data_IF_334525214997
#
_entry.id   IF_334525214997
#
_cell.length_a   1.000
_cell.length_b   1.000
_cell.length_c   1.000
_cell.angle_alpha   90.00
_cell.angle_beta   90.00
_cell.angle_gamma   90.00
#
_symmetry.space_group_name_H-M   'P 1'
#
loop_
_entity.id
_entity.type
_entity.pdbx_description
1 polymer ?
#
# COMPACT_ATOMS: atom_id res chain seq x y z
N UNK A 1 23.92 -36.76 -76.04
CA UNK A 1 24.48 -38.16 -75.45
C UNK A 1 23.00 -38.85 -74.62
N UNK A 2 21.84 -38.79 -74.81
CA UNK A 2 21.24 -40.55 -75.16
C UNK A 2 21.82 -41.43 -73.81
N UNK A 3 21.22 -41.93 -73.04
CA UNK A 3 19.64 -43.30 -73.13
C UNK A 3 19.31 -43.14 -71.87
N UNK A 4 18.39 -43.22 -71.38
CA UNK A 4 17.26 -44.04 -72.03
C UNK A 4 17.20 -45.84 -71.33
N UNK A 5 15.78 -45.71 -70.66
CA UNK A 5 15.80 -47.12 -70.30
C UNK A 5 15.93 -47.55 -69.20
N UNK A 6 14.93 -48.50 -67.80
CA UNK A 6 13.57 -49.30 -68.80
C UNK A 6 13.04 -49.55 -67.23
N UNK A 7 11.77 -49.85 -66.98
CA UNK A 7 10.53 -49.79 -66.42
C UNK A 7 11.03 -51.54 -65.87
N UNK A 8 10.41 -52.02 -64.58
CA UNK A 8 9.38 -53.27 -64.33
C UNK A 8 9.52 -53.14 -62.91
N UNK A 9 7.48 -53.57 -62.96
CA UNK A 9 6.86 -53.44 -61.81
C UNK A 9 7.51 -54.79 -60.57
N UNK A 10 7.09 -54.22 -59.51
CA UNK A 10 6.40 -55.86 -58.62
C UNK A 10 5.87 -54.86 -57.78
N UNK A 11 4.67 -55.28 -57.94
CA UNK A 11 3.10 -55.52 -56.95
C UNK A 11 3.79 -56.18 -55.73
N UNK A 12 3.87 -55.88 -54.48
CA UNK A 12 3.85 -56.58 -53.32
C UNK A 12 2.85 -55.95 -51.99
N UNK A 13 1.79 -56.21 -51.86
CA UNK A 13 0.86 -56.28 -50.77
C UNK A 13 1.40 -57.19 -49.39
N UNK A 14 0.96 -55.75 -48.43
CA UNK A 14 1.30 -56.16 -46.79
C UNK A 14 0.57 -55.09 -46.28
N UNK A 15 -0.80 -55.48 -45.99
CA UNK A 15 -1.48 -55.49 -44.15
C UNK A 15 -1.25 -54.66 -43.30
N UNK A 16 -2.35 -53.50 -43.26
CA UNK A 16 -2.89 -52.93 -42.29
C UNK A 16 -2.06 -53.59 -40.72
N UNK A 17 -1.82 -52.49 -39.90
CA UNK A 17 -1.63 -52.69 -38.61
C UNK A 17 -2.04 -50.96 -38.48
N UNK A 18 -3.54 -51.04 -37.87
CA UNK A 18 -3.77 -50.03 -37.46
C UNK A 18 -3.53 -49.62 -35.73
N UNK A 19 -2.26 -49.47 -35.66
CA UNK A 19 -1.73 -48.55 -34.29
C UNK A 19 -2.59 -47.65 -33.82
N UNK A 20 -2.92 -47.34 -33.21
CA UNK A 20 -3.90 -46.67 -32.68
C UNK A 20 -2.92 -45.26 -31.48
N UNK A 21 -1.87 -44.23 -32.19
CA UNK A 21 -1.46 -43.27 -31.09
C UNK A 21 -2.40 -42.83 -30.66
N UNK A 22 -2.72 -43.07 -29.22
CA UNK A 22 -3.41 -42.23 -28.26
C UNK A 22 -2.51 -41.07 -28.00
N UNK A 23 -2.61 -39.96 -29.08
CA UNK A 23 -1.86 -38.94 -28.35
C UNK A 23 -2.60 -38.66 -26.75
N UNK A 24 -1.74 -38.69 -25.97
CA UNK A 24 -1.86 -38.21 -24.56
C UNK A 24 -2.09 -36.86 -24.81
N UNK A 25 -2.74 -36.15 -25.05
CA UNK A 25 -3.44 -34.24 -25.31
C UNK A 25 -3.10 -34.19 -23.41
N UNK A 26 -1.47 -34.06 -23.32
CA UNK A 26 -0.64 -33.62 -22.08
C UNK A 26 -1.53 -32.17 -22.14
N UNK A 27 -2.54 -32.08 -20.88
CA UNK A 27 -3.25 -30.60 -21.44
C UNK A 27 -2.37 -29.48 -21.16
N UNK A 28 -2.51 -29.08 -22.29
CA UNK A 28 -1.41 -27.17 -22.29
C UNK A 28 -2.18 -26.69 -21.01
N UNK A 29 -1.71 -26.68 -20.11
CA UNK A 29 -2.18 -25.73 -18.74
C UNK A 29 -2.48 -24.08 -19.43
N UNK A 30 -3.43 -24.09 -19.30
CA UNK A 30 -4.23 -22.66 -19.76
C UNK A 30 -2.76 -21.73 -19.19
N UNK A 31 -2.84 -20.41 -20.00
CA UNK A 31 -1.50 -19.77 -19.51
C UNK A 31 -2.25 -19.16 -18.22
N UNK A 32 -1.38 -18.77 -17.22
CA UNK A 32 -1.95 -18.23 -15.53
C UNK A 32 -2.49 -16.72 -16.02
N UNK A 33 -3.41 -16.52 -15.71
CA UNK A 33 -3.98 -15.03 -15.27
C UNK A 33 -3.45 -14.41 -14.89
N UNK A 34 -3.05 -13.06 -15.24
CA UNK A 34 -1.72 -11.76 -14.62
C UNK A 34 -3.62 -11.10 -13.85
N UNK A 35 -2.94 -10.47 -12.95
CA UNK A 35 -3.91 -9.78 -12.10
C UNK A 35 -2.51 -8.51 -11.53
N UNK A 36 -2.75 -6.91 -11.75
CA UNK A 36 -1.97 -6.42 -11.42
C UNK A 36 -2.58 -5.44 -10.20
N UNK A 37 -1.50 -5.76 -9.40
CA UNK A 37 -2.16 -4.79 -7.88
C UNK A 37 -0.97 -3.69 -7.76
N UNK A 38 -1.92 -1.95 -7.90
CA UNK A 38 -1.33 -1.10 -8.08
C UNK A 38 -1.35 -0.66 -6.36
N UNK A 39 -0.45 -0.35 -5.93
CA UNK A 39 -0.05 -0.13 -4.18
C UNK A 39 0.52 1.16 -4.06
N UNK A 40 0.15 1.43 -2.71
CA UNK A 40 1.41 2.50 -1.76
C UNK A 40 2.72 2.01 -1.45
N UNK A 41 3.61 2.80 -0.80
CA UNK A 41 4.89 2.24 -1.09
C UNK A 41 5.21 1.53 0.31
N UNK A 42 4.59 1.00 1.45
CA UNK A 42 4.77 0.91 2.77
C UNK A 42 4.19 -0.66 2.78
N UNK A 43 3.70 -1.27 1.75
CA UNK A 43 2.42 -2.55 1.19
C UNK A 43 3.88 -3.65 1.17
N UNK A 44 5.12 -3.21 0.29
CA UNK A 44 5.61 -4.42 -0.60
C UNK A 44 5.52 -5.72 -0.29
N UNK A 45 5.94 -5.73 0.88
CA UNK A 45 6.11 -7.08 2.05
C UNK A 45 5.03 -7.83 2.16
N UNK A 46 4.10 -7.01 2.64
CA UNK A 46 2.53 -7.14 2.53
C UNK A 46 1.88 -7.90 1.79
N UNK A 47 1.84 -7.00 0.54
CA UNK A 47 0.95 -7.72 -0.92
C UNK A 47 1.87 -9.12 -1.38
N UNK A 48 2.99 -8.56 -1.30
CA UNK A 48 4.40 -10.54 -1.51
C UNK A 48 4.03 -11.24 -0.92
N UNK A 49 3.28 -11.50 0.15
CA UNK A 49 2.92 -12.51 1.24
C UNK A 49 1.56 -12.63 1.08
N UNK A 50 0.47 -11.61 0.91
CA UNK A 50 -0.63 -12.07 0.77
C UNK A 50 -0.92 -12.73 -1.02
N UNK A 51 -0.35 -12.23 -1.43
CA UNK A 51 -0.13 -12.75 -3.15
C UNK A 51 0.41 -14.38 -3.37
N UNK A 52 1.23 -14.74 -2.31
CA UNK A 52 1.81 -16.21 -2.15
C UNK A 52 0.57 -16.83 -1.74
N UNK A 53 -0.17 -16.39 -0.87
CA UNK A 53 -1.12 -17.04 0.04
C UNK A 53 -2.10 -17.55 -1.13
N UNK A 54 -2.81 -16.00 -1.26
CA UNK A 54 -3.90 -16.42 -2.54
C UNK A 54 -3.70 -17.18 -3.53
N UNK A 55 -2.91 -17.15 -4.12
CA UNK A 55 -1.78 -17.84 -5.23
C UNK A 55 -2.31 -19.31 -5.42
N UNK A 56 -1.49 -19.85 -3.85
CA UNK A 56 -1.95 -21.24 -3.99
C UNK A 56 -2.98 -21.73 -3.74
N UNK A 57 -3.66 -20.78 -2.64
CA UNK A 57 -5.18 -21.18 -1.91
C UNK A 57 -5.99 -21.15 -3.66
N UNK A 58 -6.27 -19.84 -4.44
CA UNK A 58 -6.63 -19.85 -5.78
C UNK A 58 -6.88 -21.33 -6.58
N UNK A 59 -5.09 -21.51 -6.87
CA UNK A 59 -4.65 -22.64 -7.41
C UNK A 59 -5.76 -24.07 -6.87
N UNK A 60 -5.56 -24.24 -5.62
CA UNK A 60 -5.93 -25.29 -4.87
C UNK A 60 -7.64 -25.48 -4.65
N UNK A 61 -8.39 -24.30 -5.25
CA UNK A 61 -9.49 -24.30 -5.25
C UNK A 61 -10.22 -24.41 -6.46
N UNK A 62 -9.63 -23.66 -7.94
CA UNK A 62 -10.00 -23.45 -8.80
C UNK A 62 -8.99 -24.82 -9.68
N UNK A 63 -8.20 -24.77 -9.51
CA UNK A 63 -7.13 -25.60 -10.64
C UNK A 63 -6.71 -24.40 -11.47
N UNK A 64 -7.55 -23.15 -11.31
CA UNK A 64 -6.97 -21.86 -12.16
C UNK A 64 -4.92 -21.39 -12.10
N UNK A 65 -4.20 -21.19 -12.69
CA UNK A 65 -3.11 -20.16 -11.81
C UNK A 65 -3.41 -19.06 -12.41
N UNK A 66 -2.85 -18.61 -11.41
CA UNK A 66 -2.47 -16.47 -10.92
C UNK A 66 -1.38 -16.05 -10.84
N UNK A 67 -0.90 -15.14 -11.31
CA UNK A 67 0.34 -14.45 -11.30
C UNK A 67 -0.20 -12.74 -10.91
N UNK A 68 0.47 -12.49 -9.72
CA UNK A 68 -0.05 -11.35 -9.43
C UNK A 68 0.96 -10.56 -9.38
N UNK A 69 1.14 -9.66 -9.81
CA UNK A 69 1.98 -8.81 -10.61
C UNK A 69 1.57 -6.89 -9.08
N UNK A 70 2.59 -6.50 -9.28
CA UNK A 70 2.74 -5.28 -8.45
C UNK A 70 3.30 -4.06 -8.58
N UNK A 71 2.66 -2.84 -8.61
CA UNK A 71 3.32 -1.87 -8.75
C UNK A 71 2.95 -0.74 -7.43
N UNK A 72 4.15 -0.33 -6.71
CA UNK A 72 4.73 0.43 -5.45
C UNK A 72 4.56 1.73 -5.81
N UNK A 73 4.19 2.20 -5.27
CA UNK A 73 4.87 4.21 -4.93
C UNK A 73 3.58 5.14 -4.31
N UNK A 74 4.08 6.27 -4.45
CA UNK A 74 3.56 7.30 -3.66
C UNK A 74 2.01 7.13 -4.02
N UNK A 75 1.43 6.99 -3.24
CA UNK A 75 -0.42 6.71 -3.49
C UNK A 75 -1.28 7.23 -4.32
N UNK A 76 -1.04 8.56 -4.06
CA UNK A 76 -1.91 9.90 -5.36
C UNK A 76 -0.96 9.61 -6.72
N UNK A 77 0.24 9.16 -6.37
CA UNK A 77 1.33 9.22 -7.95
C UNK A 77 0.84 7.46 -8.55
N UNK A 78 -0.02 7.04 -7.79
CA UNK A 78 -0.26 5.74 -7.88
C UNK A 78 -2.01 5.94 -9.02
N UNK A 79 -2.38 6.48 -7.83
CA UNK A 79 -3.73 6.61 -8.30
C UNK A 79 -3.49 7.69 -9.74
N UNK A 80 -2.89 8.60 -10.30
CA UNK A 80 -2.56 8.86 -11.31
C UNK A 80 -2.39 8.44 -11.99
N UNK A 81 -1.07 7.11 -12.19
CA UNK A 81 -1.06 6.24 -13.17
C UNK A 81 -2.30 5.48 -13.35
N UNK A 82 -3.15 5.01 -13.34
CA UNK A 82 -4.19 4.11 -12.73
C UNK A 82 -5.40 5.81 -14.16
N UNK A 83 -5.23 6.16 -13.49
CA UNK A 83 -6.32 7.18 -14.56
C UNK A 83 -5.94 7.61 -15.82
N UNK A 84 -4.46 7.94 -15.95
CA UNK A 84 -3.47 8.41 -17.28
C UNK A 84 -3.53 6.49 -17.64
N UNK A 85 -4.05 5.23 -17.69
CA UNK A 85 -3.93 4.71 -18.15
C UNK A 85 -3.75 3.33 -17.83
N UNK A 86 -2.80 3.43 -16.57
CA UNK A 86 -2.10 2.06 -16.39
C UNK A 86 -3.26 0.42 -16.22
N UNK A 87 -3.00 -0.09 -16.52
CA UNK A 87 -3.95 -1.59 -16.36
C UNK A 87 -4.29 -2.07 -15.15
N UNK A 88 -4.33 -1.38 -14.12
CA UNK A 88 -4.82 -1.91 -12.96
C UNK A 88 -6.32 -2.90 -12.30
N UNK A 89 -5.78 -4.30 -12.07
CA UNK A 89 -7.38 -4.71 -12.05
C UNK A 89 -8.04 -4.31 -10.22
N UNK A 90 -6.84 -4.27 -9.69
CA UNK A 90 -6.74 -3.68 -8.08
C UNK A 90 -6.13 -2.80 -8.10
N UNK A 91 -6.58 -1.87 -7.15
CA UNK A 91 -6.11 -0.63 -6.44
C UNK A 91 -5.77 -0.56 -4.91
N UNK A 92 -4.89 -0.58 -3.68
CA UNK A 92 -4.62 -1.12 -3.21
C UNK A 92 -3.89 0.14 -2.26
N UNK A 93 -4.53 1.58 -1.97
CA UNK A 93 -4.11 2.99 -2.03
C UNK A 93 -4.09 3.24 -0.07
N UNK A 94 -3.25 4.39 -0.38
CA UNK A 94 -3.07 5.10 1.14
C UNK A 94 -4.03 5.59 2.06
N UNK A 95 -4.77 6.24 0.81
CA UNK A 95 -5.58 7.22 0.93
C UNK A 95 -7.10 7.05 0.63
N UNK A 96 -8.17 6.45 0.89
CA UNK A 96 -9.72 7.31 0.38
C UNK A 96 -9.63 8.13 -0.41
N UNK A 97 -9.20 9.33 -0.35
CA UNK A 97 -9.19 10.29 -1.62
C UNK A 97 -8.56 10.28 -2.44
N UNK A 98 -7.51 9.35 -2.71
CA UNK A 98 -6.63 9.00 -3.92
C UNK A 98 -7.23 7.81 -4.83
N UNK A 99 -8.46 6.75 -3.84
CA UNK A 99 -9.07 5.87 -4.57
C UNK A 99 -10.53 6.52 -5.14
N UNK A 100 -11.10 7.88 -4.26
CA UNK A 100 -12.02 8.15 -5.13
C UNK A 100 -11.72 9.28 -6.21
N UNK A 101 -10.37 9.27 -6.33
CA UNK A 101 -9.90 10.35 -7.78
C UNK A 101 -10.27 8.82 -9.05
N UNK A 102 -9.83 7.69 -8.68
CA UNK A 102 -10.75 6.88 -10.00
C UNK A 102 -11.91 6.82 -9.75
N UNK A 103 -12.70 7.67 -9.52
CA UNK A 103 -13.94 7.70 -9.47
C UNK A 103 -14.25 8.85 -10.21
N UNK A 104 -13.66 9.74 -9.49
CA UNK A 104 -14.33 11.47 -9.74
C UNK A 104 -13.51 11.71 -11.10
N UNK A 105 -12.61 11.56 -11.23
CA UNK A 105 -11.53 11.74 -12.45
C UNK A 105 -11.20 10.81 -13.44
N UNK A 106 -11.34 9.23 -13.30
CA UNK A 106 -10.78 8.52 -14.20
C UNK A 106 -12.31 7.72 -14.54
N UNK A 107 -13.19 7.97 -13.61
CA UNK A 107 -14.77 7.05 -13.82
C UNK A 107 -14.46 5.42 -14.06
N UNK A 108 -13.29 5.34 -12.91
CA UNK A 108 -12.77 3.31 -13.70
C UNK A 108 -13.69 3.31 -12.39
N UNK A 109 -14.63 3.64 -11.53
CA UNK A 109 -14.41 2.62 -10.33
C UNK A 109 -16.46 3.26 -10.17
N UNK A 110 -17.19 2.51 -10.14
CA UNK A 110 -18.36 3.27 -8.84
C UNK A 110 -18.30 4.19 -8.11
N UNK A 111 -19.15 5.23 -7.78
CA UNK A 111 -19.15 6.26 -6.67
C UNK A 111 -19.24 5.27 -5.06
N UNK A 112 -20.24 4.17 -5.26
CA UNK A 112 -20.47 3.83 -3.94
C UNK A 112 -18.98 2.25 -3.50
N UNK A 113 -17.96 2.73 -4.44
CA UNK A 113 -16.89 1.54 -3.96
C UNK A 113 -16.30 1.53 -2.73
N UNK A 114 -16.56 2.58 -1.49
CA UNK A 114 -16.41 2.66 -0.53
C UNK A 114 -17.06 1.31 0.52
N UNK A 115 -18.34 1.07 0.19
CA UNK A 115 -19.27 0.13 0.94
C UNK A 115 -18.78 -0.89 0.26
N UNK A 116 -18.31 -1.51 -0.83
CA UNK A 116 -18.31 -2.59 -1.12
C UNK A 116 -17.44 -3.76 -0.77
N UNK A 117 -16.96 -3.16 0.57
CA UNK A 117 -15.95 -4.51 1.39
C UNK A 117 -16.28 -3.77 2.86
N UNK A 118 -16.42 -5.11 4.00
CA UNK A 118 -16.09 -3.99 5.41
C UNK A 118 -15.44 -3.17 5.48
N UNK A 119 -15.41 -2.56 6.49
CA UNK A 119 -14.54 -1.39 7.32
C UNK A 119 -14.05 -0.36 6.40
N UNK A 120 -15.76 0.42 5.60
CA UNK A 120 -15.24 1.22 4.35
C UNK A 120 -14.31 0.88 3.38
N UNK A 121 -14.24 -0.25 3.07
CA UNK A 121 -13.14 -1.13 2.23
C UNK A 121 -11.31 -1.07 2.56
N UNK A 122 -11.87 -0.96 3.49
CA UNK A 122 -9.95 -0.92 4.53
C UNK A 122 -9.71 -1.75 5.44
N UNK A 123 -9.32 -3.27 5.07
CA UNK A 123 -8.97 -4.41 5.45
C UNK A 123 -8.25 -4.63 6.48
N UNK A 124 -7.13 -3.39 6.82
CA UNK A 124 -6.48 -3.48 7.95
C UNK A 124 -6.23 -1.22 8.21
N UNK A 125 -5.21 -2.03 9.14
CA UNK A 125 -5.31 -0.19 9.82
C UNK A 125 -3.75 -0.12 10.16
N UNK A 126 -3.20 1.47 10.16
CA UNK A 126 -2.00 1.44 10.72
C UNK A 126 -2.30 3.16 11.81
N UNK A 127 -0.80 3.77 11.71
CA UNK A 127 -1.14 4.57 12.27
C UNK A 127 0.42 5.63 12.66
N UNK A 128 1.00 6.50 12.97
CA UNK A 128 1.95 7.35 12.36
C UNK A 128 2.44 7.03 14.15
N UNK A 129 4.16 6.73 13.88
CA UNK A 129 4.82 6.49 15.15
C UNK A 129 6.13 7.51 14.93
N UNK A 130 7.46 7.64 15.68
CA UNK A 130 8.12 8.26 15.70
C UNK A 130 9.32 6.83 15.88
N UNK A 131 10.13 6.80 14.48
CA UNK A 131 11.24 6.45 14.46
C UNK A 131 12.42 7.00 15.01
N UNK A 132 13.68 6.57 15.73
CA UNK A 132 14.69 7.13 16.66
C UNK A 132 15.90 6.64 16.52
N UNK A 133 17.00 7.29 16.53
CA UNK A 133 18.23 6.69 16.69
C UNK A 133 18.13 5.47 17.65
N UNK A 134 18.88 4.60 18.19
CA UNK A 134 19.10 3.95 19.52
C UNK A 134 19.36 4.78 20.52
N UNK A 135 18.87 4.73 21.82
CA UNK A 135 18.62 5.30 22.92
C UNK A 135 18.07 6.87 23.12
N UNK A 136 17.47 7.28 21.55
CA UNK A 136 17.15 8.41 21.72
C UNK A 136 17.88 9.77 22.11
N UNK A 137 18.90 9.89 21.26
CA UNK A 137 19.91 10.93 21.78
C UNK A 137 19.36 12.16 21.66
N UNK A 138 18.41 13.04 21.15
CA UNK A 138 17.32 13.77 21.58
C UNK A 138 16.09 13.71 22.02
N UNK A 139 16.04 13.01 22.86
CA UNK A 139 15.09 12.56 23.95
C UNK A 139 13.60 13.28 23.26
N UNK A 140 13.03 12.64 22.04
CA UNK A 140 12.28 12.48 21.31
C UNK A 140 10.80 11.83 22.02
N UNK A 141 9.74 12.70 22.66
CA UNK A 141 8.92 11.86 23.86
C UNK A 141 7.29 11.99 23.04
N UNK A 142 7.04 12.94 22.56
CA UNK A 142 6.06 13.56 21.63
C UNK A 142 6.12 14.58 20.63
N UNK A 143 5.25 14.69 20.10
CA UNK A 143 4.89 16.12 18.81
C UNK A 143 6.03 17.09 18.85
N UNK A 144 5.73 17.73 20.13
CA UNK A 144 6.45 19.36 20.54
C UNK A 144 7.67 18.66 20.60
N UNK A 145 8.54 17.90 20.82
CA UNK A 145 9.59 17.88 21.11
C UNK A 145 10.50 17.98 19.14
N UNK A 146 9.83 17.87 18.77
CA UNK A 146 9.96 17.62 17.14
C UNK A 146 10.14 19.11 16.27
N UNK A 147 9.83 20.37 17.13
CA UNK A 147 10.41 21.88 16.62
C UNK A 147 11.16 22.09 17.91
N UNK A 148 11.59 21.78 18.15
CA UNK A 148 12.85 21.53 18.67
C UNK A 148 14.24 22.45 17.71
N UNK A 149 14.73 23.31 18.52
CA UNK A 149 16.33 23.46 17.82
C UNK A 149 17.04 22.21 17.37
N UNK A 150 17.73 22.20 16.68
CA UNK A 150 18.48 21.15 16.30
C UNK A 150 17.89 19.83 16.38
N UNK A 151 16.67 19.45 15.85
CA UNK A 151 15.86 18.30 15.87
C UNK A 151 15.82 18.35 14.29
N UNK A 152 16.57 17.26 13.71
CA UNK A 152 16.11 16.93 12.19
C UNK A 152 14.98 16.00 12.11
N UNK A 153 13.87 16.35 11.50
CA UNK A 153 12.99 15.58 11.38
C UNK A 153 12.98 15.28 9.35
N UNK A 154 12.63 13.85 9.49
CA UNK A 154 12.75 13.34 8.37
C UNK A 154 10.64 13.01 8.07
N UNK A 155 10.48 13.33 6.55
CA UNK A 155 9.16 12.98 6.36
C UNK A 155 8.95 12.42 5.08
N UNK A 156 8.05 12.81 4.30
CA UNK A 156 7.94 12.29 2.40
C UNK A 156 6.97 13.41 2.49
N UNK A 157 7.22 13.83 1.33
CA UNK A 157 6.59 15.21 0.42
C UNK A 157 4.79 14.85 0.76
N UNK A 158 3.69 15.61 1.59
CA UNK A 158 2.84 15.53 1.12
C UNK A 158 1.68 15.50 -0.53
N UNK A 159 2.41 15.91 -0.97
CA UNK A 159 1.97 16.49 -2.89
C UNK A 159 2.18 15.34 -3.47
N UNK A 160 2.98 14.24 -3.23
CA UNK A 160 3.19 13.08 -3.38
C UNK A 160 3.21 11.93 -2.81
N UNK A 161 2.88 11.65 -1.60
CA UNK A 161 3.01 10.88 -0.88
C UNK A 161 1.63 10.71 -0.01
N UNK A 162 0.81 9.65 0.15
CA UNK A 162 -0.62 9.40 1.02
C UNK A 162 0.19 9.23 2.37
N UNK A 163 1.20 8.66 3.03
CA UNK A 163 1.89 8.22 3.98
C UNK A 163 2.67 10.05 5.01
N UNK A 164 3.01 11.07 4.11
CA UNK A 164 2.92 12.42 4.77
C UNK A 164 1.91 12.87 4.89
N UNK A 165 0.51 13.00 3.71
CA UNK A 165 -0.39 13.60 4.37
C UNK A 165 -0.97 12.71 5.77
N UNK A 166 -0.62 11.63 6.28
CA UNK A 166 -1.37 11.08 7.35
C UNK A 166 -0.49 12.04 8.44
N UNK A 167 1.05 11.55 7.89
CA UNK A 167 1.76 12.58 9.21
C UNK A 167 1.84 13.74 9.66
N UNK A 168 1.35 14.67 8.04
CA UNK A 168 1.00 15.84 8.15
C UNK A 168 -0.32 16.43 9.02
N UNK A 169 -0.90 15.46 9.07
CA UNK A 169 -2.69 15.51 9.77
C UNK A 169 -2.85 15.00 11.15
N UNK A 170 -1.71 13.85 11.30
CA UNK A 170 -1.15 13.78 12.90
C UNK A 170 -0.53 14.62 13.62
N UNK A 171 0.16 15.10 12.89
CA UNK A 171 0.73 16.92 13.37
C UNK A 171 -0.12 17.64 13.57
N UNK A 172 -1.09 18.19 13.31
CA UNK A 172 -2.23 19.24 13.01
C UNK A 172 -3.25 18.92 13.94
N UNK A 173 -3.52 17.69 14.22
CA UNK A 173 -4.44 17.21 14.90
C UNK A 173 -4.24 16.97 16.46
N UNK A 174 -2.66 16.80 16.87
CA UNK A 174 -1.80 16.52 17.76
C UNK A 174 -1.98 18.61 18.40
N UNK A 175 -1.53 19.26 17.71
CA UNK A 175 -1.78 20.48 17.87
C UNK A 175 -2.84 21.60 18.14
N UNK A 176 -3.70 20.89 17.57
CA UNK A 176 -5.63 21.28 17.79
C UNK A 176 -6.12 20.86 19.49
N UNK A 177 -5.38 20.22 19.54
CA UNK A 177 -5.81 19.60 21.09
C UNK A 177 -4.86 20.15 22.15
N UNK A 178 -4.13 21.12 21.86
CA UNK A 178 -3.47 21.40 22.92
C UNK A 178 -4.11 22.65 23.75
N UNK A 179 -3.46 23.04 24.54
CA UNK A 179 -4.39 24.18 25.72
C UNK A 179 -4.82 25.53 24.35
N UNK A 180 -5.93 25.84 23.89
CA UNK A 180 -5.86 27.16 23.09
C UNK A 180 -5.59 27.17 21.93
N UNK A 181 -5.62 25.37 21.27
CA UNK A 181 -5.38 25.01 20.32
C UNK A 181 -6.50 25.15 18.98
N UNK A 182 -6.36 25.60 17.91
CA UNK A 182 -6.91 25.73 16.93
C UNK A 182 -6.28 26.07 15.48
N UNK A 183 -6.92 26.33 14.09
CA UNK A 183 -6.18 26.10 13.00
C UNK A 183 -5.25 27.01 13.04
N UNK A 184 -5.25 28.61 13.53
CA UNK A 184 -3.54 28.99 13.27
C UNK A 184 -2.58 28.44 14.09
N UNK A 185 -2.69 28.04 15.73
CA UNK A 185 -1.92 27.57 16.24
C UNK A 185 -1.67 26.31 15.67
N UNK A 186 -2.06 25.17 15.06
CA UNK A 186 -2.09 24.34 14.62
C UNK A 186 -1.43 24.72 13.66
N UNK A 187 -1.23 25.45 12.30
CA UNK A 187 -0.54 25.96 11.38
C UNK A 187 0.48 26.30 11.44
N UNK A 188 0.91 27.08 12.77
CA UNK A 188 1.90 27.43 13.56
C UNK A 188 3.15 26.63 14.08
N UNK A 189 2.12 25.56 14.16
CA UNK A 189 2.46 24.69 15.12
C UNK A 189 3.79 23.23 13.91
N UNK A 190 2.47 23.14 13.01
CA UNK A 190 3.51 22.40 11.63
C UNK A 190 4.15 23.31 10.59
N UNK A 191 3.99 24.50 10.30
CA UNK A 191 5.53 25.20 9.94
C UNK A 191 6.64 25.34 10.74
N UNK A 192 6.74 24.96 12.05
CA UNK A 192 7.92 24.95 12.82
C UNK A 192 8.43 23.52 12.76
N UNK A 193 8.14 22.68 12.43
CA UNK A 193 7.72 21.12 11.94
C UNK A 193 8.95 20.77 11.06
N UNK A 194 8.32 21.44 10.05
CA UNK A 194 8.84 21.41 8.52
C UNK A 194 9.85 22.15 8.45
N UNK A 195 10.11 23.28 9.03
CA UNK A 195 11.63 24.18 8.89
C UNK A 195 12.23 23.14 9.31
N UNK A 196 12.08 21.90 10.17
CA UNK A 196 13.11 21.23 10.86
C UNK A 196 13.63 19.82 9.94
N UNK A 197 13.08 20.14 8.54
CA UNK A 197 12.53 18.92 7.84
C UNK A 197 13.47 19.23 6.76
N UNK A 198 14.94 18.90 6.91
CA UNK A 198 15.96 18.83 5.83
C UNK A 198 15.51 18.27 4.12
N UNK A 199 15.08 17.27 4.21
CA UNK A 199 14.73 16.39 2.96
C UNK A 199 13.23 15.89 2.96
N UNK A 200 12.37 16.41 1.65
CA UNK A 200 11.66 15.58 1.64
C UNK A 200 11.70 14.59 0.23
N UNK A 201 11.19 13.35 0.65
CA UNK A 201 11.33 12.65 -0.26
C UNK A 201 10.05 11.99 -0.79
N UNK A 202 9.82 11.57 -2.24
CA UNK A 202 8.73 11.40 -2.41
C UNK A 202 7.73 10.37 -2.36
N UNK A 203 8.28 9.45 -1.37
CA UNK A 203 7.12 8.25 -0.59
C UNK A 203 8.03 8.05 0.30
N UNK A 204 6.94 6.94 1.44
CA UNK A 204 7.30 6.92 2.49
C UNK A 204 8.72 5.93 2.78
N UNK A 205 9.04 5.16 1.93
CA UNK A 205 9.89 3.91 1.40
C UNK A 205 11.45 5.08 1.15
N UNK A 206 11.23 6.21 0.72
CA UNK A 206 12.47 6.97 0.35
C UNK A 206 12.90 7.89 1.41
N UNK A 207 11.51 8.18 2.52
CA UNK A 207 12.20 8.73 3.98
C UNK A 207 12.71 7.49 4.62
N UNK A 208 12.67 6.63 4.69
CA UNK A 208 13.10 5.57 5.68
C UNK A 208 14.26 5.18 5.37
N UNK A 209 14.59 5.21 3.96
CA UNK A 209 15.95 5.00 3.32
C UNK A 209 16.86 6.12 3.97
N UNK A 210 16.30 7.31 3.76
CA UNK A 210 16.77 8.46 4.24
C UNK A 210 17.40 8.44 5.46
N UNK A 211 16.48 8.24 5.90
CA UNK A 211 16.73 7.99 7.60
C UNK A 211 17.50 6.40 8.14
N UNK A 212 17.19 5.69 7.57
CA UNK A 212 18.22 4.66 8.11
C UNK A 212 19.25 4.59 7.19
N UNK A 213 19.20 3.96 5.86
CA UNK A 213 20.14 4.21 5.51
C UNK A 213 21.44 5.06 5.35
N UNK A 214 21.05 6.12 5.12
CA UNK A 214 21.98 7.41 4.79
C UNK A 214 22.32 7.83 6.09
N UNK A 215 21.70 7.53 7.22
CA UNK A 215 22.37 8.38 8.34
C UNK A 215 21.50 9.54 8.69
N UNK A 216 20.14 10.58 7.72
CA UNK A 216 19.99 11.52 7.85
C UNK A 216 18.71 11.69 9.11
N UNK A 217 18.64 12.90 9.56
CA UNK A 217 17.60 13.05 10.45
C UNK A 217 17.78 12.34 12.21
N UNK A 218 17.08 13.23 13.45
CA UNK A 218 17.15 11.89 14.42
C UNK A 218 15.75 11.55 14.47
N UNK A 219 14.46 11.87 14.00
CA UNK A 219 13.64 11.31 14.32
C UNK A 219 12.95 11.29 13.09
N UNK A 220 12.31 10.07 12.49
CA UNK A 220 11.83 9.53 10.86
C UNK A 220 9.91 9.41 11.35
N UNK A 221 9.08 10.81 11.09
CA UNK A 221 7.85 10.35 10.75
C UNK A 221 7.80 9.08 10.10
N UNK A 222 6.83 8.15 10.17
CA UNK A 222 6.95 6.84 10.08
C UNK A 222 5.37 5.95 10.05
N UNK A 223 4.75 5.49 9.56
CA UNK A 223 4.21 4.19 9.55
C UNK A 223 4.66 3.49 10.65
N UNK A 224 3.57 2.95 11.35
CA UNK A 224 3.96 1.96 12.66
C UNK A 224 4.57 0.46 11.81
N UNK A 225 4.03 0.14 10.39
CA UNK A 225 4.51 -1.25 9.72
C UNK A 225 5.58 -0.87 9.47
N UNK A 226 6.06 0.57 8.66
CA UNK A 226 7.61 0.74 8.53
C UNK A 226 8.41 0.53 9.65
N UNK A 227 8.23 1.35 10.45
CA UNK A 227 8.47 1.61 11.47
C UNK A 227 9.09 0.07 12.72
N UNK A 228 8.57 -1.13 12.55
CA UNK A 228 8.53 -2.37 13.21
C UNK A 228 9.16 -2.97 12.15
N UNK A 229 8.54 -2.68 10.86
CA UNK A 229 10.36 -3.63 9.83
C UNK A 229 11.53 -3.34 9.65
N UNK A 230 11.65 -1.94 9.69
CA UNK A 230 12.98 -1.04 9.66
C UNK A 230 13.64 -2.10 11.20
N UNK A 231 12.89 -1.72 11.98
CA UNK A 231 13.38 -2.41 13.29
C UNK A 231 13.91 -4.20 13.28
N UNK A 232 12.99 -4.48 12.89
CA UNK A 232 12.95 -6.47 12.10
C UNK A 232 14.32 -6.40 11.52
N UNK A 233 14.40 -5.45 10.32
CA UNK A 233 15.50 -5.62 9.33
C UNK A 233 16.88 -5.49 9.64
N UNK A 234 17.30 -3.81 10.68
CA UNK A 234 18.25 -3.57 11.55
C UNK A 234 18.74 -4.38 12.58
N UNK A 235 17.97 -4.95 12.94
CA UNK A 235 18.06 -5.65 14.53
C UNK A 235 17.56 -4.17 15.80
N UNK A 236 17.11 -5.43 17.02
CA UNK A 236 16.76 -4.47 17.84
C UNK A 236 17.26 -3.27 18.73
N UNK A 237 18.53 -3.46 18.42
CA UNK A 237 19.51 -2.53 18.82
C UNK A 237 20.01 -0.98 18.28
N UNK A 238 19.45 -0.94 16.57
CA UNK A 238 19.92 -0.02 15.94
C UNK A 238 18.65 1.45 16.17
N UNK A 239 17.39 0.93 16.42
CA UNK A 239 16.67 2.10 16.46
C UNK A 239 15.37 1.92 17.34
N UNK A 240 14.70 2.80 17.78
CA UNK A 240 13.70 2.99 18.68
C UNK A 240 12.39 3.25 18.24
N UNK A 241 11.54 3.09 18.81
CA UNK A 241 10.04 3.65 18.57
C UNK A 241 9.29 4.06 19.73
N UNK A 242 9.16 5.23 19.26
CA UNK A 242 7.87 6.43 20.36
C UNK A 242 6.87 6.41 20.17
N UNK A 243 6.48 6.07 20.99
CA UNK A 243 4.56 6.42 20.36
C UNK A 243 4.20 7.77 20.91
N UNK A 244 3.86 8.19 20.15
CA UNK A 244 3.15 9.75 20.63
C UNK A 244 1.68 9.79 21.38
N UNK A 245 1.76 10.39 22.13
CA UNK A 245 0.48 11.18 22.95
C UNK A 245 -0.85 11.11 22.72
N UNK A 246 -0.64 11.11 21.56
CA UNK A 246 -1.64 11.18 20.24
C UNK A 246 -1.44 11.22 18.71
N UNK A 247 -1.74 10.00 18.19
CA UNK A 247 -2.16 10.18 16.49
C UNK A 247 -2.91 9.61 15.58
N UNK A 248 -3.11 9.53 14.37
CA UNK A 248 -4.04 9.34 13.78
C UNK A 248 -4.43 7.45 13.36
N UNK A 249 -6.16 7.58 13.05
CA UNK A 249 -6.43 6.26 12.67
C UNK A 249 -6.09 6.04 10.79
N UNK A 250 -4.90 5.51 10.36
CA UNK A 250 -4.34 5.32 8.82
C UNK A 250 -5.48 3.90 8.84
N UNK A 251 -6.78 4.61 7.42
CA UNK A 251 -7.52 3.22 7.24
C UNK A 251 -7.36 3.31 5.92
N UNK A 252 -5.85 2.29 4.97
CA UNK A 252 -5.92 2.27 3.32
C UNK A 252 -7.10 1.85 2.77
N UNK A 253 -7.65 2.09 2.05
CA UNK A 253 -8.81 1.04 1.23
C UNK A 253 -8.08 0.60 0.24
N UNK A 254 -9.36 -0.56 0.02
CA UNK A 254 -8.78 -1.32 -1.68
C UNK A 254 -10.16 -1.24 -2.38
N UNK A 255 -9.95 -1.04 -3.65
CA UNK A 255 -10.95 -1.52 -4.48
C UNK A 255 -10.77 -2.37 -5.85
N UNK A 256 -11.58 -2.96 -7.12
CA UNK A 256 -11.14 -3.39 -8.06
C UNK A 256 -11.38 -2.04 -8.60
N UNK A 257 -10.78 -2.42 -9.99
CA UNK A 257 -11.16 -1.29 -10.74
C UNK A 257 -12.10 -1.77 -12.35
N UNK A 258 -12.77 -1.32 -12.23
CA UNK A 258 -14.33 -1.98 -12.54
C UNK A 258 -13.72 -2.28 -14.48
N UNK A 259 -13.54 -0.95 -14.86
CA UNK A 259 -13.48 -0.54 -16.03
C UNK A 259 -12.58 -1.37 -16.82
N UNK A 260 -11.50 -1.93 -15.86
CA UNK A 260 -10.12 -2.87 -16.32
C UNK A 260 -10.33 -3.86 -16.26
N UNK A 261 -11.03 -4.62 -15.24
CA UNK A 261 -11.41 -6.03 -15.33
C UNK A 261 -12.24 -6.16 -15.83
N UNK A 262 -13.69 -5.68 -15.90
CA UNK A 262 -14.13 -5.81 -17.07
C UNK A 262 -13.85 -6.16 -18.56
N UNK A 263 -13.09 -5.22 -19.08
CA UNK A 263 -12.17 -5.27 -20.54
C UNK A 263 -11.32 -7.03 -19.85
N UNK A 264 -10.77 -7.16 -19.20
CA UNK A 264 -9.48 -8.19 -19.11
C UNK A 264 -10.07 -9.30 -18.40
N UNK A 265 -10.99 -9.39 -18.29
CA UNK A 265 -12.30 -10.48 -17.68
C UNK A 265 -11.83 -11.14 -16.32
N UNK A 266 -10.83 -10.06 -15.85
CA UNK A 266 -10.33 -10.48 -14.18
C UNK A 266 -11.18 -10.37 -13.14
N UNK A 267 -12.71 -9.99 -13.72
CA UNK A 267 -13.42 -9.40 -12.23
C UNK A 267 -13.66 -10.77 -11.12
N UNK A 268 -13.75 -11.73 -11.27
CA UNK A 268 -13.81 -13.16 -10.22
C UNK A 268 -12.65 -13.13 -9.52
N UNK A 269 -11.84 -13.19 -9.93
CA UNK A 269 -10.23 -13.36 -9.38
C UNK A 269 -9.90 -12.12 -8.50
N UNK A 270 -10.02 -11.00 -8.94
CA UNK A 270 -9.94 -9.68 -8.74
C UNK A 270 -10.46 -9.23 -7.48
N UNK A 271 -12.10 -9.90 -6.93
CA UNK A 271 -12.55 -10.03 -6.25
C UNK A 271 -12.51 -10.66 -5.37
N UNK A 272 -11.86 -11.92 -5.45
CA UNK A 272 -11.47 -13.08 -4.68
C UNK A 272 -10.45 -12.58 -4.09
N UNK A 273 -9.52 -12.13 -4.76
CA UNK A 273 -8.45 -11.31 -4.18
C UNK A 273 -8.56 -10.24 -2.96
N UNK A 274 -9.24 -9.07 -2.97
CA UNK A 274 -9.57 -8.65 -2.23
C UNK A 274 -10.68 -8.98 -1.07
N UNK A 275 -11.41 -9.97 -1.46
CA UNK A 275 -12.46 -10.20 -0.28
C UNK A 275 -11.36 -11.37 0.67
N UNK A 276 -10.03 -12.12 0.27
CA UNK A 276 -8.98 -12.74 0.49
C UNK A 276 -8.90 -12.15 2.05
N UNK A 277 -8.09 -10.65 1.78
CA UNK A 277 -7.10 -9.83 3.00
C UNK A 277 -8.68 -9.92 4.06
N UNK A 278 -9.93 -10.08 4.17
CA UNK A 278 -10.74 -10.10 4.77
C UNK A 278 -10.87 -11.95 5.69
N UNK A 279 -10.27 -12.74 5.03
CA UNK A 279 -10.24 -13.88 5.74
C UNK A 279 -9.36 -13.94 7.03
N UNK A 280 -9.76 -15.30 7.73
CA UNK A 280 -8.61 -15.12 9.21
C UNK A 280 -6.77 -15.37 8.53
N UNK A 281 -6.98 -15.78 7.44
CA UNK A 281 -5.85 -15.99 7.11
C UNK A 281 -4.92 -14.75 6.13
N UNK A 282 -5.76 -14.51 5.67
CA UNK A 282 -5.45 -12.59 5.10
C UNK A 282 -4.89 -11.54 6.56
N UNK A 283 -5.80 -11.70 7.22
CA UNK A 283 -6.02 -11.21 8.91
C UNK A 283 -4.61 -11.70 9.48
N UNK A 284 -4.22 -12.97 9.91
CA UNK A 284 -2.45 -13.35 9.96
C UNK A 284 -2.07 -12.93 9.16
N UNK A 285 -1.58 -12.94 8.08
CA UNK A 285 -0.44 -12.22 7.11
C UNK A 285 -0.45 -10.75 7.13
N UNK A 286 -1.44 -9.95 7.54
CA UNK A 286 -1.80 -8.86 7.61
C UNK A 286 -1.10 -8.31 9.33
N UNK A 287 -1.63 -9.27 10.23
CA UNK A 287 -0.88 -8.55 11.11
C UNK A 287 0.96 -9.07 11.28
N UNK A 288 1.64 -10.05 10.69
CA UNK A 288 2.72 -10.72 10.55
C UNK A 288 3.28 -9.82 9.75
N UNK A 289 2.70 -8.95 9.13
CA UNK A 289 3.35 -7.65 8.45
C UNK A 289 3.44 -6.28 9.27
N UNK A 290 3.19 -6.27 10.22
CA UNK A 290 2.84 -5.35 10.95
C UNK A 290 1.87 -4.51 10.63
N UNK A 291 0.75 -4.39 10.07
CA UNK A 291 -0.43 -4.04 10.28
C UNK A 291 -1.75 -4.35 11.06
N UNK A 292 -2.24 -3.67 11.58
CA UNK A 292 -3.49 -3.99 12.54
C UNK A 292 -4.52 -4.32 12.07
N UNK A 293 -4.61 -5.92 12.42
CA UNK A 293 -5.38 -6.67 11.45
C UNK A 293 -7.14 -6.16 11.81
N UNK A 294 -8.00 -6.19 11.51
CA UNK A 294 -9.62 -5.66 11.50
C UNK A 294 -10.08 -6.81 12.39
N UNK A 295 -10.05 -8.12 12.15
CA UNK A 295 -10.45 -9.49 12.94
C UNK A 295 -10.15 -9.33 14.38
N UNK A 296 -11.26 -9.66 15.16
CA UNK A 296 -10.73 -9.17 16.89
C UNK A 296 -9.94 -10.56 17.37
N UNK A 297 -10.24 -11.34 16.69
CA UNK A 297 -9.56 -12.92 17.26
C UNK A 297 -7.57 -12.40 17.30
N UNK A 298 -7.46 -12.32 15.67
CA UNK A 298 -6.05 -11.94 15.59
C UNK A 298 -5.51 -10.83 16.41
N UNK A 299 -6.39 -9.96 16.23
CA UNK A 299 -5.81 -8.92 16.83
C UNK A 299 -5.67 -8.98 18.13
N UNK A 300 -6.20 -9.60 19.28
CA UNK A 300 -6.12 -9.94 20.12
C UNK A 300 -4.14 -11.02 20.87
N UNK A 301 -4.18 -11.66 19.34
CA UNK A 301 -3.01 -12.60 19.36
C UNK A 301 -2.02 -11.76 19.25
N UNK A 302 -1.75 -10.92 18.70
CA UNK A 302 -0.76 -9.71 18.06
C UNK A 302 -1.17 -7.98 18.90
N UNK A 303 -1.48 -8.61 20.24
CA UNK A 303 -1.53 -7.23 21.34
C UNK A 303 -0.57 -6.42 21.86
N UNK A 304 0.44 -7.92 21.66
CA UNK A 304 1.84 -6.99 22.41
C UNK A 304 3.06 -6.63 21.37
N UNK A 305 2.14 -6.67 19.79
CA UNK A 305 3.14 -5.82 18.90
C UNK A 305 2.21 -4.72 18.60
N UNK A 306 1.09 -4.17 18.71
CA UNK A 306 0.87 -3.06 18.96
C UNK A 306 0.32 -2.17 19.69
N UNK A 307 1.45 -1.69 20.41
CA UNK A 307 0.90 -0.54 21.47
C UNK A 307 -0.64 0.23 21.99
N UNK A 308 -0.97 1.16 22.63
CA UNK A 308 -1.91 1.54 22.53
C UNK A 308 -1.52 2.67 22.22
N UNK A 309 -2.80 3.63 21.30
CA UNK A 309 -2.07 4.80 21.28
C UNK A 309 -3.54 5.20 20.75
N UNK A 310 -3.89 6.62 21.40
CA UNK A 310 -4.88 7.65 21.11
C UNK A 310 -5.11 8.14 19.79
N UNK A 311 -5.74 7.54 19.34
CA UNK A 311 -6.11 7.93 17.93
C UNK A 311 -7.45 8.88 17.67
N UNK A 312 -7.17 9.51 16.35
CA UNK A 312 -8.22 10.51 16.14
C UNK A 312 -8.34 9.96 14.43
N UNK A 313 -9.85 10.03 14.11
CA UNK A 313 -10.04 10.03 12.80
C UNK A 313 -10.02 11.11 11.65
N UNK A 314 -9.73 10.53 10.41
CA UNK A 314 -10.08 11.78 9.39
C UNK A 314 -11.32 12.39 9.99
N UNK A 315 -12.33 11.90 10.01
CA UNK A 315 -13.77 12.64 9.92
C UNK A 315 -14.53 12.93 10.62
N UNK A 316 -14.21 12.52 12.18
CA UNK A 316 -14.36 13.59 13.62
C UNK A 316 -13.04 14.86 13.36
N UNK A 317 -11.75 14.80 13.01
CA UNK A 317 -11.23 15.93 13.14
C UNK A 317 -11.13 16.66 11.97
N UNK A 318 -11.36 16.37 10.73
CA UNK A 318 -11.11 17.53 9.90
C UNK A 318 -12.39 17.02 8.70
N UNK A 319 -13.57 16.61 8.77
CA UNK A 319 -14.62 16.32 8.72
C UNK A 319 -14.46 15.59 7.09
N UNK A 320 -13.87 14.62 6.82
CA UNK A 320 -13.32 14.20 5.76
C UNK A 320 -12.28 14.11 4.75
N UNK A 321 -11.88 13.18 4.20
CA UNK A 321 -11.00 13.22 3.24
C UNK A 321 -11.11 14.75 2.08
N UNK A 322 -12.53 14.48 1.43
CA UNK A 322 -12.19 15.58 0.91
C UNK A 322 -12.28 17.20 1.13
N UNK A 323 -12.25 17.40 2.09
CA UNK A 323 -12.66 18.17 2.85
C UNK A 323 -11.21 18.72 3.70
N UNK A 324 -10.34 17.70 3.96
CA UNK A 324 -8.59 17.57 4.39
C UNK A 324 -7.97 17.59 3.38
N UNK A 325 -8.79 17.38 2.09
CA UNK A 325 -7.66 17.72 1.08
C UNK A 325 -7.43 19.23 0.42
N UNK A 326 -9.05 19.58 0.59
CA UNK A 326 -9.01 21.07 -0.21
C UNK A 326 -8.57 21.93 0.78
N UNK A 327 -8.20 21.71 2.28
CA UNK A 327 -7.91 22.65 3.16
C UNK A 327 -6.13 22.55 3.12
N UNK A 328 -5.80 21.52 3.18
CA UNK A 328 -4.61 21.49 3.55
C UNK A 328 -3.15 21.06 2.46
N UNK A 329 -4.10 20.26 1.07
CA UNK A 329 -2.83 19.81 0.17
C UNK A 329 -3.34 20.10 -1.47
N UNK A 330 -4.45 20.94 -1.69
CA UNK A 330 -4.62 21.19 -2.77
C UNK A 330 -3.73 22.27 -3.16
N UNK A 331 -3.80 23.00 -4.42
CA UNK A 331 -2.55 24.26 -4.14
C UNK A 331 -3.34 25.50 -3.98
N UNK A 332 -2.40 25.80 -3.00
CA UNK A 332 -2.64 26.88 -2.28
C UNK A 332 -3.13 26.60 -0.93
N UNK A 333 -3.28 25.42 -0.94
CA UNK A 333 -3.54 25.06 0.54
C UNK A 333 -2.60 25.42 1.80
N UNK A 334 -2.99 24.90 2.88
CA UNK A 334 -1.89 25.31 4.18
C UNK A 334 -0.71 24.10 4.19
N UNK A 335 -0.40 23.39 3.42
CA UNK A 335 1.04 22.96 2.97
C UNK A 335 1.87 23.75 1.82
N UNK A 336 1.22 24.42 0.78
CA UNK A 336 1.95 25.04 0.31
C UNK A 336 2.08 26.51 1.02
N UNK A 337 1.26 26.90 1.98
CA UNK A 337 1.55 28.39 2.74
C UNK A 337 3.15 27.62 3.64
N UNK A 338 2.58 26.83 4.40
CA UNK A 338 3.51 26.42 5.07
C UNK A 338 4.94 26.34 4.66
N UNK A 339 5.48 25.51 3.49
CA UNK A 339 6.25 24.93 2.95
C UNK A 339 6.68 26.01 1.52
N UNK A 340 6.30 26.85 1.21
CA UNK A 340 6.38 27.69 -0.07
C UNK A 340 6.78 28.97 0.26
N UNK A 341 7.29 29.29 1.49
CA UNK A 341 7.77 30.48 2.26
C UNK A 341 9.82 30.36 2.56
#
# INVERSE_FOLDING_TARGET
MRRAFSRRSALALLVTGFGGLCLDAAGAGAAPVTLLNVSYDPTRELYEALNKAFTARWLAQSGQQVEIRQSHGGSGKQARAIIDGLQADVATLGLAYDVSALYKQGKLIPENWVTRLPYNSAPYTSTIVFLVRRGNPKNIRDWGDLIRPGVAVITPNPKSSGGARWNYLAAWAWALRQPGGNDATAKAFVEKLYRNVPVLDSGARGATITFVDRGIGDVLLAWENEALLAKKQLGPDKLDIVMPSLSILAEPPVTVVDKVVERRGTRQIAEAYLKFLYTKEGQQIIAQNFYRPRDPEIAAQYAGQFPAVKLVTIDDTFGGWDRAQATHFDDGGSFDQIYGQ
#
